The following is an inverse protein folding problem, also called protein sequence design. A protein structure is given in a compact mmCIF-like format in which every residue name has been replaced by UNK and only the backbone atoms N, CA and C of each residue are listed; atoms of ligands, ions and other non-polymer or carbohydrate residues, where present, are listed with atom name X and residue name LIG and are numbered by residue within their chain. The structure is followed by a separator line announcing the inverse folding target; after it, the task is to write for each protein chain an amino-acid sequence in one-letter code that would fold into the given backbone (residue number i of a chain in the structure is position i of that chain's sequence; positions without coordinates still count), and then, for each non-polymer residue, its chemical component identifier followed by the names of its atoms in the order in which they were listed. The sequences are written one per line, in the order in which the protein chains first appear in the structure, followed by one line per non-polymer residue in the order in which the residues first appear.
data_IF_365104053903
#
_entry.id   IF_365104053903
#
_cell.length_a   1.000
_cell.length_b   1.000
_cell.length_c   1.000
_cell.angle_alpha   90.00
_cell.angle_beta   90.00
_cell.angle_gamma   90.00
#
_symmetry.space_group_name_H-M   'P 1'
#
loop_
_entity.id
_entity.type
_entity.pdbx_description
1 polymer ?
#
# COMPACT_ATOMS: atom_id res chain seq x y z
N UNK A 1 -7.74 15.21 -10.94
CA UNK A 1 -6.04 14.26 -11.14
C UNK A 1 -6.21 13.29 -10.66
N UNK A 2 -5.91 13.59 -9.11
CA UNK A 2 -6.09 11.33 -8.44
C UNK A 2 -7.99 10.90 -8.71
N UNK A 3 -8.94 11.77 -8.59
CA UNK A 3 -10.25 11.23 -9.16
C UNK A 3 -10.37 10.53 -10.56
N UNK A 4 -9.56 11.19 -11.48
CA UNK A 4 -9.38 10.65 -12.47
C UNK A 4 -8.76 9.26 -12.55
N UNK A 5 -7.99 9.27 -11.85
CA UNK A 5 -7.08 7.67 -11.88
C UNK A 5 -7.52 6.62 -11.33
N UNK A 6 -8.65 7.02 -10.34
CA UNK A 6 -9.15 6.38 -9.57
C UNK A 6 -10.72 5.67 -10.30
N UNK A 7 -11.12 6.90 -10.89
CA UNK A 7 -12.29 6.50 -12.38
C UNK A 7 -11.53 5.64 -13.20
N UNK A 8 -10.85 5.56 -13.69
CA UNK A 8 -10.06 4.95 -14.59
C UNK A 8 -9.55 3.47 -14.47
N UNK A 9 -9.56 3.39 -13.17
CA UNK A 9 -9.36 1.79 -11.79
C UNK A 9 -10.60 1.32 -12.53
N UNK A 10 -11.44 1.91 -12.00
CA UNK A 10 -12.93 0.95 -11.74
C UNK A 10 -12.95 -0.06 -12.69
N UNK A 11 -13.78 -1.09 -12.56
CA UNK A 11 -14.19 -1.11 -11.05
C UNK A 11 -13.56 -1.65 -10.03
N UNK A 12 -11.79 -2.12 -10.69
CA UNK A 12 -10.75 -2.44 -9.55
C UNK A 12 -11.04 -1.81 -8.08
N UNK A 13 -10.80 -0.45 -8.16
CA UNK A 13 -10.71 0.74 -6.78
C UNK A 13 -11.69 0.26 -6.19
N UNK A 14 -12.68 0.08 -6.64
CA UNK A 14 -14.22 -0.87 -5.28
C UNK A 14 -13.74 -1.95 -5.03
N UNK A 15 -12.90 -3.05 -5.69
CA UNK A 15 -13.07 -3.96 -5.36
C UNK A 15 -12.10 -4.37 -4.59
N UNK A 16 -10.98 -3.25 -4.64
CA UNK A 16 -9.75 -3.21 -3.26
C UNK A 16 -10.55 -3.09 -2.44
N UNK A 17 -10.79 -1.78 -2.06
CA UNK A 17 -11.39 -0.84 -0.94
C UNK A 17 -12.70 -1.52 -0.35
N UNK A 18 -13.77 -2.52 -0.97
CA UNK A 18 -15.09 -3.18 -0.48
C UNK A 18 -14.25 -4.60 -0.43
N UNK A 19 -13.24 -5.38 -0.35
CA UNK A 19 -12.26 -6.58 -0.56
C UNK A 19 -12.98 -7.25 0.38
N UNK A 20 -13.59 -8.67 0.56
CA UNK A 20 -13.92 -9.58 1.53
C UNK A 20 -13.60 -9.64 2.74
N UNK A 21 -11.47 -9.70 2.42
CA UNK A 21 -10.81 -9.63 3.34
C UNK A 21 -11.01 -8.15 4.58
N UNK A 22 -11.27 -7.15 3.75
CA UNK A 22 -11.51 -5.57 4.44
C UNK A 22 -12.67 -5.77 5.17
N UNK A 23 -13.83 -6.63 4.44
CA UNK A 23 -15.32 -6.48 5.35
C UNK A 23 -15.09 -7.73 6.51
N UNK A 24 -14.81 -8.72 6.18
CA UNK A 24 -14.09 -9.59 7.58
C UNK A 24 -13.37 -8.94 8.83
N UNK A 25 -12.59 -8.19 8.35
CA UNK A 25 -11.33 -7.27 9.26
C UNK A 25 -12.46 -6.40 9.80
N UNK A 26 -12.89 -5.64 9.33
CA UNK A 26 -14.32 -5.01 9.51
C UNK A 26 -14.98 -4.91 11.14
N UNK A 27 -15.75 -6.41 10.33
CA UNK A 27 -16.69 -7.22 11.23
C UNK A 27 -15.78 -7.86 12.48
N UNK A 28 -14.38 -8.41 12.29
CA UNK A 28 -13.56 -9.13 13.64
C UNK A 28 -13.84 -10.22 13.33
N UNK A 29 -14.40 -10.77 12.03
CA UNK A 29 -14.55 -12.10 11.59
C UNK A 29 -13.56 -12.95 11.00
N UNK A 30 -12.37 -11.96 10.58
CA UNK A 30 -11.48 -12.79 9.32
C UNK A 30 -10.40 -13.80 10.35
N UNK A 31 -10.67 -14.98 9.63
CA UNK A 31 -9.58 -16.03 10.53
C UNK A 31 -8.58 -15.12 10.98
N UNK A 32 -7.75 -15.56 12.24
CA UNK A 32 -6.30 -15.27 12.93
C UNK A 32 -5.01 -15.63 11.77
N UNK A 33 -5.51 -16.72 11.13
CA UNK A 33 -4.62 -17.59 10.33
C UNK A 33 -4.29 -16.12 8.96
N UNK A 34 -5.32 -15.85 8.53
CA UNK A 34 -5.29 -15.08 7.35
C UNK A 34 -4.87 -13.93 7.57
N UNK A 35 -4.71 -13.12 8.59
CA UNK A 35 -4.29 -11.91 9.03
C UNK A 35 -2.83 -12.48 9.86
N UNK A 36 -2.45 -13.47 10.00
CA UNK A 36 -1.01 -13.71 10.20
C UNK A 36 -0.56 -13.76 9.07
N UNK A 37 -1.01 -14.22 7.99
CA UNK A 37 -0.41 -14.80 6.66
C UNK A 37 -0.41 -13.13 6.13
N UNK A 38 -1.08 -12.64 6.42
CA UNK A 38 -1.00 -10.97 6.13
C UNK A 38 -0.16 -10.41 6.10
N UNK A 39 0.12 -10.49 7.39
CA UNK A 39 0.95 -9.66 8.35
C UNK A 39 2.64 -10.00 8.20
N UNK A 40 2.66 -11.46 7.64
CA UNK A 40 4.28 -11.70 7.29
C UNK A 40 4.94 -11.12 5.82
N UNK A 41 3.76 -11.19 5.03
CA UNK A 41 4.11 -10.99 3.72
C UNK A 41 3.63 -9.39 3.28
N UNK A 42 2.95 -8.98 4.37
CA UNK A 42 3.31 -7.28 4.25
C UNK A 42 4.68 -6.99 4.74
N UNK A 43 5.39 -7.42 5.82
CA UNK A 43 6.86 -7.27 6.20
C UNK A 43 7.61 -7.36 5.04
N UNK A 44 7.71 -8.53 4.34
CA UNK A 44 8.21 -8.64 2.51
C UNK A 44 7.90 -7.16 1.95
N UNK A 45 6.67 -7.06 1.56
CA UNK A 45 6.27 -5.90 0.89
C UNK A 45 6.81 -4.81 1.13
N UNK A 46 7.02 -4.53 2.47
CA UNK A 46 7.01 -3.25 2.86
C UNK A 46 8.94 -3.20 2.82
N UNK A 47 9.77 -4.03 2.89
CA UNK A 47 10.80 -4.38 2.96
C UNK A 47 11.58 -3.70 1.31
N UNK A 48 10.48 -4.18 -0.07
CA UNK A 48 10.52 -3.81 -1.48
C UNK A 48 10.02 -2.51 -1.14
N UNK A 49 8.61 -2.23 -1.06
CA UNK A 49 8.15 -0.79 -0.76
C UNK A 49 9.29 0.18 -0.39
N UNK A 50 10.00 0.06 0.85
CA UNK A 50 11.20 0.70 1.13
C UNK A 50 12.56 1.13 -0.03
N UNK A 51 13.16 0.07 -0.45
CA UNK A 51 13.30 -0.28 -2.04
C UNK A 51 13.32 0.75 -3.27
N UNK A 52 11.78 0.71 -3.15
CA UNK A 52 10.97 1.80 -4.30
C UNK A 52 11.44 3.16 -3.89
N UNK A 53 11.40 3.80 -2.78
CA UNK A 53 11.38 5.29 -2.08
C UNK A 53 12.95 5.14 -2.10
N UNK A 54 14.00 4.26 -1.88
CA UNK A 54 15.15 4.07 -2.15
C UNK A 54 15.36 4.69 -3.78
N UNK A 55 15.21 3.92 -4.59
CA UNK A 55 15.23 4.35 -6.02
C UNK A 55 14.47 5.67 -6.42
N UNK A 56 13.69 6.06 -5.83
CA UNK A 56 12.94 7.59 -5.79
C UNK A 56 13.56 8.61 -5.75
N UNK A 57 14.64 8.07 -4.26
CA UNK A 57 15.38 9.02 -3.85
C UNK A 57 16.46 9.35 -5.46
N UNK A 58 17.52 7.71 -6.10
CA UNK A 58 18.11 7.74 -7.21
C UNK A 58 17.34 8.41 -8.08
N UNK A 59 15.88 8.75 -8.64
CA UNK A 59 15.82 9.18 -9.94
C UNK A 59 15.21 10.39 -9.99
N UNK A 60 15.67 11.35 -8.38
CA UNK A 60 15.09 12.67 -8.13
C UNK A 60 16.19 13.20 -9.01
N UNK A 61 15.87 14.11 -10.14
CA UNK A 61 16.69 15.21 -10.63
C UNK A 61 17.02 16.40 -9.97
N UNK A 62 16.80 16.78 -8.93
CA UNK A 62 16.65 18.15 -8.07
C UNK A 62 16.68 17.75 -6.13
N UNK A 63 16.90 18.40 -5.15
CA UNK A 63 16.48 18.28 -4.03
C UNK A 63 15.01 18.26 -3.41
N UNK A 64 14.62 19.15 -4.09
CA UNK A 64 12.95 19.01 -4.28
C UNK A 64 12.25 17.51 -4.79
N UNK A 65 12.66 17.49 -5.33
CA UNK A 65 11.93 16.04 -6.07
C UNK A 65 12.12 14.67 -5.09
N UNK A 66 13.74 14.94 -4.13
CA UNK A 66 14.42 14.18 -3.75
C UNK A 66 13.63 13.66 -2.33
N UNK A 67 12.90 15.49 -1.49
CA UNK A 67 12.59 15.17 -0.46
C UNK A 67 11.28 14.01 0.14
N UNK A 68 10.04 13.94 -0.91
CA UNK A 68 9.31 13.02 -0.39
C UNK A 68 9.51 11.85 -0.39
N UNK A 69 10.31 11.11 -1.29
CA UNK A 69 10.81 9.81 -1.60
C UNK A 69 11.63 9.32 -0.29
N UNK A 70 12.67 10.26 -0.07
CA UNK A 70 13.28 10.52 1.45
C UNK A 70 12.98 10.25 2.76
N UNK A 71 11.28 11.27 2.98
CA UNK A 71 11.25 11.87 4.05
C UNK A 71 9.80 9.70 3.85
N UNK A 72 9.51 9.76 3.36
CA UNK A 72 8.83 8.34 3.22
C UNK A 72 9.87 6.84 3.46
N UNK A 73 10.75 7.28 2.82
CA UNK A 73 11.64 6.13 2.93
C UNK A 73 12.51 6.35 4.34
N UNK A 74 12.68 7.49 5.18
CA UNK A 74 12.91 7.24 6.41
C UNK A 74 12.02 6.98 7.52
N UNK A 75 10.65 7.10 7.24
CA UNK A 75 9.28 6.71 7.97
C UNK A 75 9.15 5.16 7.91
N UNK A 76 9.39 4.60 6.66
CA UNK A 76 9.42 3.06 6.32
C UNK A 76 10.38 2.56 7.69
N UNK A 77 11.75 2.51 7.47
CA UNK A 77 12.72 2.29 7.94
C UNK A 77 12.79 2.37 9.53
N UNK A 78 11.79 3.41 9.81
CA UNK A 78 11.59 4.02 11.80
C UNK A 78 10.50 2.90 11.56
N UNK A 79 9.43 2.36 11.05
CA UNK A 79 8.59 1.86 11.20
C UNK A 79 8.58 0.38 11.46
N UNK A 80 9.76 -0.11 10.43
CA UNK A 80 10.01 -1.94 10.13
C UNK A 80 10.23 -2.59 11.70
N UNK A 81 11.18 -1.73 12.70
CA UNK A 81 10.59 -2.52 14.10
C UNK A 81 9.31 -2.38 14.57
N UNK A 82 8.42 -1.14 14.82
CA UNK A 82 7.26 -1.09 15.21
C UNK A 82 6.42 -2.13 14.60
N UNK A 83 6.38 -2.51 13.14
CA UNK A 83 5.73 -3.74 12.49
C UNK A 83 6.29 -5.47 12.97
N UNK A 84 7.71 -5.21 13.38
CA UNK A 84 7.87 -6.59 14.23
C UNK A 84 6.86 -6.66 15.96
N UNK A 85 7.18 -5.28 16.25
CA UNK A 85 6.41 -5.62 17.17
C UNK A 85 5.00 -5.61 17.18
N UNK A 86 4.74 -5.71 16.24
CA UNK A 86 2.54 -5.67 16.15
C UNK A 86 2.99 -7.47 15.99
N UNK A 87 3.50 -7.53 14.85
CA UNK A 87 3.67 -9.41 14.24
C UNK A 87 3.81 -9.84 15.66
N UNK A 88 4.94 -9.79 17.00
CA UNK A 88 4.85 -10.61 17.99
C UNK A 88 3.39 -10.51 18.73
N UNK A 89 2.45 -9.50 18.99
CA UNK A 89 1.47 -9.39 19.44
C UNK A 89 0.44 -10.61 18.88
N UNK A 90 0.53 -10.42 17.05
CA UNK A 90 -0.10 -11.76 16.80
C UNK A 90 0.13 -13.02 16.98
N UNK A 91 1.29 -12.93 17.70
CA UNK A 91 2.24 -14.77 18.37
C UNK A 91 2.63 -14.95 16.81
N UNK A 92 3.69 -13.91 16.23
CA UNK A 92 4.58 -14.39 14.87
C UNK A 92 5.67 -14.13 15.62
N UNK A 93 6.68 -14.73 15.36
CA UNK A 93 8.22 -14.96 15.66
C UNK A 93 8.75 -14.22 14.69
N UNK A 94 9.96 -13.72 15.14
CA UNK A 94 10.83 -12.95 13.82
C UNK A 94 11.36 -14.05 13.16
N UNK A 95 12.12 -15.37 13.62
CA UNK A 95 12.50 -16.07 12.74
C UNK A 95 11.42 -16.80 12.22
N UNK A 96 9.72 -16.95 12.58
CA UNK A 96 8.73 -17.33 11.39
C UNK A 96 8.70 -16.24 10.29
N UNK A 97 9.20 -14.76 10.35
CA UNK A 97 8.77 -13.42 9.43
C UNK A 97 9.99 -13.95 8.56
N UNK A 98 11.11 -14.13 8.92
CA UNK A 98 12.13 -14.49 8.24
C UNK A 98 12.81 -15.10 7.25
N UNK A 99 11.51 -16.57 7.68
CA UNK A 99 11.96 -17.93 6.84
C UNK A 99 10.80 -17.56 6.03
N UNK A 100 9.76 -17.30 5.87
CA UNK A 100 8.55 -16.92 5.40
C UNK A 100 8.65 -16.61 3.80
N UNK A 101 8.66 -17.58 3.01
CA UNK A 101 8.79 -17.35 1.47
C UNK A 101 8.24 -16.42 1.19
N UNK A 102 8.28 -15.54 0.34
CA UNK A 102 7.80 -14.30 -0.77
C UNK A 102 6.14 -15.19 -1.38
N UNK A 103 5.11 -15.00 -0.90
CA UNK A 103 4.05 -15.01 -1.58
C UNK A 103 4.25 -14.62 -3.74
N UNK A 104 3.22 -15.37 -4.34
CA UNK A 104 3.59 -14.99 -5.63
C UNK A 104 2.81 -13.57 -5.96
N UNK A 105 2.37 -13.09 -5.07
CA UNK A 105 1.07 -12.11 -5.28
C UNK A 105 2.03 -11.50 -4.61
N UNK A 106 3.26 -11.49 -3.53
CA UNK A 106 3.85 -10.18 -3.25
C UNK A 106 4.85 -10.14 -3.97
N UNK A 107 5.40 -10.99 -4.60
CA UNK A 107 6.59 -11.07 -5.91
C UNK A 107 6.06 -10.39 -6.94
N UNK A 108 4.91 -10.67 -7.62
CA UNK A 108 4.31 -10.29 -8.45
C UNK A 108 4.34 -8.63 -8.37
N UNK A 109 3.97 -7.90 -7.27
CA UNK A 109 3.40 -6.58 -6.90
C UNK A 109 4.61 -5.66 -6.80
N UNK A 110 5.62 -6.25 -6.04
CA UNK A 110 6.72 -5.77 -5.36
C UNK A 110 8.24 -5.70 -6.65
N UNK A 111 7.94 -6.92 -7.29
CA UNK A 111 8.88 -6.57 -8.90
C UNK A 111 8.17 -5.03 -9.76
N UNK A 112 6.89 -5.21 -9.88
CA UNK A 112 6.14 -4.24 -10.77
C UNK A 112 6.79 -2.79 -10.26
N UNK A 113 6.04 -2.94 -9.19
CA UNK A 113 6.59 -1.53 -8.45
C UNK A 113 8.58 -1.00 -8.76
N UNK A 114 9.56 -2.33 -8.81
CA UNK A 114 10.29 -1.79 -8.49
C UNK A 114 10.29 -1.65 -10.28
N UNK A 115 10.02 -2.18 -11.25
CA UNK A 115 9.80 -2.00 -12.13
C UNK A 115 9.58 -0.72 -13.03
N UNK A 116 8.40 -0.20 -12.92
CA UNK A 116 7.81 1.04 -13.52
C UNK A 116 8.87 2.06 -12.79
N UNK A 117 9.47 2.10 -11.49
CA UNK A 117 10.89 3.07 -11.05
C UNK A 117 12.13 2.58 -12.02
N UNK A 118 12.39 1.84 -12.58
CA UNK A 118 13.26 1.18 -12.65
C UNK A 118 13.48 1.79 -14.64
N UNK A 119 12.71 1.36 -14.92
CA UNK A 119 12.12 1.61 -16.67
C UNK A 119 11.65 2.93 -16.97
N UNK A 120 11.13 3.36 -15.69
CA UNK A 120 10.25 5.06 -15.94
C UNK A 120 11.21 5.77 -15.30
N UNK A 121 10.18 6.84 -14.51
CA UNK A 121 11.01 8.34 -13.49
C UNK A 121 9.67 7.97 -12.49
N UNK A 122 9.89 9.01 -11.95
CA UNK A 122 9.34 9.62 -10.21
C UNK A 122 7.42 9.06 -10.83
N UNK A 123 7.34 9.51 -12.06
CA UNK A 123 5.76 9.59 -12.52
C UNK A 123 5.53 8.47 -12.22
N UNK A 124 5.96 7.42 -12.83
CA UNK A 124 5.75 6.02 -13.29
C UNK A 124 6.31 5.19 -11.62
N UNK A 125 7.25 5.48 -11.06
CA UNK A 125 6.91 4.97 -9.88
C UNK A 125 5.90 5.39 -8.64
N UNK A 126 5.82 6.71 -9.04
CA UNK A 126 4.66 7.17 -8.07
C UNK A 126 3.06 6.72 -8.38
N UNK A 127 2.98 6.78 -9.41
CA UNK A 127 1.86 6.22 -10.07
C UNK A 127 1.79 4.33 -9.89
N UNK A 128 2.97 3.73 -9.43
CA UNK A 128 2.95 2.55 -9.12
C UNK A 128 2.53 2.32 -7.42
N UNK A 129 2.99 3.23 -6.89
CA UNK A 129 3.22 3.23 -5.32
C UNK A 129 2.21 3.99 -4.60
N UNK A 130 1.34 4.21 -4.83
CA UNK A 130 0.50 5.80 -3.99
C UNK A 130 -1.07 4.90 -4.46
N UNK A 131 -1.36 3.76 -5.60
CA UNK A 131 -2.86 2.91 -4.79
C UNK A 131 -2.39 2.25 -3.23
N UNK A 132 -1.08 1.80 -3.06
CA UNK A 132 -1.20 1.34 -1.57
C UNK A 132 -1.59 2.09 -0.39
N UNK A 133 -1.13 3.73 -0.39
CA UNK A 133 -1.07 4.30 0.70
C UNK A 133 -2.31 5.07 0.52
N UNK A 134 -2.50 5.48 -0.49
CA UNK A 134 -4.08 6.20 -0.69
C UNK A 134 -5.71 4.79 -0.19
N UNK A 135 -5.33 3.78 -0.67
CA UNK A 135 -5.76 2.60 -0.52
C UNK A 135 -6.05 2.00 0.93
N UNK A 136 -5.56 2.12 1.11
CA UNK A 136 -5.40 1.75 2.53
C UNK A 136 -5.95 3.05 3.64
N UNK A 137 -5.39 4.34 3.18
CA UNK A 137 -6.41 5.18 4.14
C UNK A 137 -7.98 5.38 3.03
N UNK A 138 -8.32 5.25 2.11
CA UNK A 138 -9.38 4.56 1.67
C UNK A 138 -10.17 3.67 2.41
N UNK A 139 -9.55 2.25 2.55
CA UNK A 139 -10.23 1.17 3.20
C UNK A 139 -10.68 1.51 4.28
N UNK A 140 -9.71 2.73 5.24
CA UNK A 140 -10.39 2.85 6.62
C UNK A 140 -10.83 4.02 6.58
N UNK A 141 -11.30 4.34 6.00
CA UNK A 141 -12.28 5.47 5.41
C UNK A 141 -13.95 4.62 5.51
N UNK A 142 -13.37 3.61 4.52
CA UNK A 142 -14.94 2.79 4.18
C UNK A 142 -15.52 1.95 5.47
N UNK A 143 -14.14 1.51 6.24
CA UNK A 143 -14.34 0.58 7.39
C UNK A 143 -15.36 1.44 8.42
N UNK A 144 -14.85 2.79 8.83
CA UNK A 144 -15.36 3.80 9.39
C UNK A 144 -16.51 4.17 9.27
N UNK A 145 -16.91 4.11 8.13
CA UNK A 145 -18.18 5.28 7.75
C UNK A 145 -19.36 3.65 7.28
N UNK A 146 -18.78 2.52 7.62
CA UNK A 146 -19.85 1.15 6.74
C UNK A 146 -19.92 0.68 8.12
N UNK A 147 -19.00 0.40 8.83
CA UNK A 147 -19.54 -0.61 9.74
C UNK A 147 -19.00 0.36 11.26
N UNK A 148 -20.00 -0.39 12.58
CA UNK A 148 -19.51 0.41 13.63
C UNK A 148 -18.72 0.06 14.32
N UNK A 149 -18.00 0.43 14.78
CA UNK A 149 -17.07 0.41 15.93
C UNK A 149 -16.96 -0.76 16.94
N UNK A 150 -16.44 -1.63 16.81
CA UNK A 150 -16.74 -3.10 18.05
C UNK A 150 -15.82 -2.77 19.31
N UNK A 151 -16.18 -2.76 20.20
CA UNK A 151 -15.33 -3.26 21.54
C UNK A 151 -14.54 -4.32 21.83
N UNK A 152 -14.81 -5.47 20.82
CA UNK A 152 -14.12 -7.06 20.63
C UNK A 152 -13.26 -6.96 19.68
N UNK A 153 -13.33 -6.14 18.32
CA UNK A 153 -12.67 -6.56 16.73
C UNK A 153 -11.25 -6.28 17.37
N UNK A 154 -10.69 -7.38 16.95
CA UNK A 154 -8.94 -7.91 17.18
C UNK A 154 -8.19 -7.46 16.23
N UNK A 155 -8.64 -6.60 15.30
CA UNK A 155 -8.00 -5.97 14.31
C UNK A 155 -8.46 -4.28 14.61
N UNK A 156 -8.71 -3.94 15.85
CA UNK A 156 -9.01 -2.21 15.82
C UNK A 156 -7.85 -1.41 15.59
N UNK A 157 -6.92 -2.13 15.85
CA UNK A 157 -5.20 -1.41 16.40
C UNK A 157 -5.20 -0.98 15.04
N UNK A 158 -5.37 -2.11 14.04
CA UNK A 158 -5.03 -1.94 12.53
C UNK A 158 -5.88 -0.76 11.73
N UNK A 159 -7.05 -1.37 12.00
CA UNK A 159 -8.10 0.43 11.59
C UNK A 159 -8.22 1.14 12.58
N UNK A 160 -7.57 1.71 13.65
CA UNK A 160 -7.24 2.61 13.80
C UNK A 160 -6.33 3.58 13.53
N UNK A 161 -4.89 2.49 13.17
CA UNK A 161 -3.55 2.81 12.43
C UNK A 161 -3.81 3.89 11.42
N UNK A 162 -4.51 3.05 10.22
CA UNK A 162 -4.94 3.73 8.67
C UNK A 162 -5.93 4.66 8.87
N UNK A 163 -6.83 5.15 9.61
CA UNK A 163 -8.25 5.69 10.04
C UNK A 163 -6.94 7.27 10.70
N UNK A 164 -5.93 7.32 11.51
CA UNK A 164 -5.69 8.31 11.67
C UNK A 164 -4.77 9.47 11.09
N UNK A 165 -5.47 10.41 11.99
CA UNK A 165 -5.21 11.83 10.81
C UNK A 165 -3.47 12.01 10.11
N UNK A 166 -2.68 10.99 11.12
CA UNK A 166 -1.50 11.13 10.83
C UNK A 166 -1.04 9.92 9.37
N UNK A 167 -1.41 9.25 8.61
CA UNK A 167 -1.91 8.26 8.04
C UNK A 167 -2.33 9.02 7.13
N UNK A 168 -3.70 9.67 7.45
CA UNK A 168 -4.37 10.54 5.85
C UNK A 168 -3.72 11.32 5.39
N UNK A 169 -2.71 12.30 6.73
CA UNK A 169 -1.99 13.48 5.78
C UNK A 169 -1.06 12.68 4.90
N UNK A 170 -0.37 11.57 5.20
CA UNK A 170 0.73 11.31 4.82
C UNK A 170 0.79 10.49 3.61
N UNK A 171 -0.56 10.11 3.47
CA UNK A 171 -1.20 9.52 2.05
C UNK A 171 -1.80 10.51 1.01
N UNK A 172 -2.47 11.83 1.63
CA UNK A 172 -2.57 12.54 0.98
C UNK A 172 -1.17 13.59 -0.14
N UNK A 173 -0.15 13.60 1.38
CA UNK A 173 0.96 14.58 0.97
C UNK A 173 1.78 13.40 -0.03
N UNK A 174 1.28 11.99 -0.50
CA UNK A 174 1.85 11.11 -1.54
C UNK A 174 0.82 11.49 -2.88
N UNK A 175 -0.43 11.96 -2.52
CA UNK A 175 -1.27 12.25 -3.91
C UNK A 175 -1.00 13.31 -4.21
N UNK A 176 -0.43 14.71 -3.68
CA UNK A 176 -0.15 15.96 -3.79
C UNK A 176 1.02 15.63 -5.07
N UNK A 177 2.22 15.06 -4.26
CA UNK A 177 3.57 15.01 -4.61
C UNK A 177 3.28 14.14 -6.02
N UNK A 178 2.18 13.24 -6.56
CA UNK A 178 1.73 12.73 -7.99
C UNK A 178 1.36 13.18 -8.82
N UNK A 179 0.33 14.29 -8.17
CA UNK A 179 0.06 15.24 -8.87
C UNK A 179 1.03 16.09 -9.54
N UNK A 180 1.70 16.75 -9.08
CA UNK A 180 2.74 17.49 -9.03
C UNK A 180 3.85 17.16 -10.11
N UNK A 181 4.12 16.24 -10.09
CA UNK A 181 4.59 15.00 -11.14
C UNK A 181 4.21 15.00 -12.22
N UNK A 182 2.56 15.14 -12.51
CA UNK A 182 2.18 14.42 -13.65
C UNK A 182 1.30 15.86 -13.87
N UNK A 183 1.83 17.03 -13.36
CA UNK A 183 1.55 18.48 -14.25
C UNK A 183 2.26 18.80 -15.78
N UNK A 184 2.92 18.29 -15.64
CA UNK A 184 3.80 18.41 -16.87
C UNK A 184 3.56 17.39 -18.12
N UNK A 185 3.18 16.62 -17.73
CA UNK A 185 3.04 15.23 -18.80
C UNK A 185 1.51 15.72 -19.87
N UNK A 186 2.03 14.72 -21.06
CA UNK A 186 0.99 14.91 -22.10
C UNK A 186 0.08 14.04 -22.11
N UNK A 187 -1.46 14.52 -22.53
CA UNK A 187 -2.08 12.97 -22.93
C UNK A 187 -1.34 11.64 -23.07
N UNK A 188 -0.35 11.40 -24.14
CA UNK A 188 -0.27 10.05 -23.82
C UNK A 188 0.84 9.46 -22.44
N UNK A 189 1.31 10.54 -22.43
CA UNK A 189 1.99 9.69 -20.86
C UNK A 189 1.18 10.00 -19.85
N UNK A 190 0.66 10.55 -19.50
CA UNK A 190 -0.43 10.68 -18.68
C UNK A 190 -1.35 9.65 -18.80
N UNK A 191 -1.88 8.99 -20.28
CA UNK A 191 -2.42 7.58 -20.04
C UNK A 191 -1.81 6.38 -20.19
N UNK A 192 -0.44 6.42 -19.81
CA UNK A 192 0.43 5.76 -19.31
C UNK A 192 0.63 5.38 -17.95
N UNK A 193 0.56 6.44 -16.73
CA UNK A 193 0.71 6.69 -15.37
C UNK A 193 -1.15 6.25 -15.43
N UNK A 194 -2.29 5.89 -15.70
CA UNK A 194 -3.39 5.58 -15.47
C UNK A 194 -3.29 4.24 -15.77
N UNK A 195 -2.18 3.53 -16.78
CA UNK A 195 -2.35 1.88 -16.84
C UNK A 195 -1.40 1.54 -15.62
N UNK A 196 -0.59 2.26 -15.37
CA UNK A 196 0.35 1.42 -13.94
C UNK A 196 -0.23 2.06 -12.70
N UNK A 197 -0.88 3.11 -12.89
CA UNK A 197 -2.23 3.06 -11.39
C UNK A 197 -3.11 2.11 -11.22
N UNK A 198 -3.84 1.88 -12.46
CA UNK A 198 -4.83 0.39 -12.33
C UNK A 198 -4.52 -0.76 -12.44
N UNK A 199 -2.94 -0.97 -12.81
CA UNK A 199 -2.25 -2.30 -12.79
C UNK A 199 -1.69 -2.64 -11.28
N UNK A 200 -1.48 -1.48 -10.48
CA UNK A 200 -0.89 -1.15 -8.77
C UNK A 200 -2.09 -1.27 -8.07
N UNK A 201 -3.46 -0.68 -8.41
CA UNK A 201 -4.84 -1.56 -7.78
C UNK A 201 -5.53 -2.82 -8.31
N UNK A 202 -5.14 -3.33 -9.29
CA UNK A 202 -5.15 -4.70 -9.23
C UNK A 202 -4.69 -5.94 -8.92
N UNK A 203 -3.13 -5.35 -8.40
CA UNK A 203 -2.31 -5.94 -7.21
C UNK A 203 -2.98 -5.79 -5.81
N UNK A 204 -3.51 -5.33 -5.49
CA UNK A 204 -3.82 -4.70 -4.34
C UNK A 204 -4.98 -5.69 -4.12
N UNK A 205 -5.46 -5.63 -4.54
CA UNK A 205 -6.95 -6.93 -4.73
C UNK A 205 -5.91 -8.50 -4.79
N UNK A 206 -4.85 -8.84 -5.61
CA UNK A 206 -4.71 -10.08 -5.13
C UNK A 206 -3.45 -10.18 -4.50
N UNK A 207 -3.60 -9.25 -3.68
CA UNK A 207 -2.73 -9.22 -2.19
C UNK A 207 -3.50 -9.44 -1.26
N UNK A 208 -4.78 -8.76 -0.99
CA UNK A 208 -5.47 -9.02 -0.24
C UNK A 208 -6.26 -10.34 -0.32
N UNK A 209 -6.66 -11.09 -1.51
CA UNK A 209 -6.91 -13.11 -1.52
C UNK A 209 -5.84 -13.69 -1.36
N UNK A 210 -4.52 -13.26 -1.63
CA UNK A 210 -3.47 -14.43 -1.04
C UNK A 210 -3.66 -14.20 0.79
N UNK A 211 -3.82 -13.20 1.13
CA UNK A 211 -4.31 -13.58 2.66
C UNK A 211 -5.10 -14.04 3.31
N UNK A 212 -6.73 -13.91 2.73
CA UNK A 212 -7.52 -15.38 2.49
C UNK A 212 -7.46 -16.78 1.86
N UNK A 213 -6.35 -16.57 1.33
CA UNK A 213 -6.51 -18.03 0.48
C UNK A 213 -5.15 -18.86 1.27
N UNK A 214 -4.57 -17.81 1.86
CA UNK A 214 -3.07 -18.42 2.35
C UNK A 214 -2.06 -19.29 1.42
N UNK A 215 -2.03 -17.92 0.22
CA UNK A 215 -1.27 -18.47 -0.56
C UNK A 215 -0.10 -17.88 -0.94
#
# INVERSE_FOLDING_TARGET
MIEQLIQQAQPYWKQYVEHEFVQQLAKGTLPKACFQHYLKQDYIYLFHYSRAFALGVFKAKNFTEMEMPRKTLDILCQEIQLHLDYCRQWEISEQEIFETPESAACISYTRYLLDCGITGGLPELYAAVTPCALGYAQVAGYITENYPKLLSNPYQAWIDTYSSPEYQQAAQEMVDFLTALCEPLNDAQFAHIQQIFTTATRMEIVFWQMGLDLS
#
